data_IF_179022828773
#
_entry.id   IF_179022828773
#
_cell.length_a   1.000
_cell.length_b   1.000
_cell.length_c   1.000
_cell.angle_alpha   90.00
_cell.angle_beta   90.00
_cell.angle_gamma   90.00
#
_symmetry.space_group_name_H-M   'P 1'
#
loop_
_entity.id
_entity.type
_entity.pdbx_description
1 polymer ?
#
# COMPACT_ATOMS: atom_id res chain seq x y z
N UNK A 1 -18.79 4.13 -22.92
CA UNK A 1 -18.15 3.15 -22.62
C UNK A 1 -16.81 2.96 -22.93
N UNK A 2 -15.79 3.50 -23.71
CA UNK A 2 -14.72 3.67 -23.72
C UNK A 2 -14.40 4.58 -22.78
N UNK A 3 -15.09 5.64 -22.07
CA UNK A 3 -14.35 6.72 -20.84
C UNK A 3 -14.28 5.39 -19.87
N UNK A 4 -15.38 4.74 -19.38
CA UNK A 4 -15.24 3.45 -18.17
C UNK A 4 -14.62 2.45 -18.40
N UNK A 5 -14.35 1.75 -19.10
CA UNK A 5 -13.43 1.09 -19.37
C UNK A 5 -11.70 1.60 -19.28
N UNK A 6 -11.32 2.98 -19.70
CA UNK A 6 -9.98 3.66 -19.46
C UNK A 6 -10.25 4.20 -18.03
N UNK A 7 -11.30 4.48 -17.51
CA UNK A 7 -11.54 4.65 -16.03
C UNK A 7 -11.42 3.04 -15.10
N UNK A 8 -11.22 2.50 -15.39
CA UNK A 8 -11.13 1.16 -14.66
C UNK A 8 -9.91 0.37 -14.74
N UNK A 9 -9.42 0.68 -16.49
CA UNK A 9 -8.08 0.44 -16.38
C UNK A 9 -6.90 1.77 -15.47
N UNK A 10 -7.15 2.44 -15.65
CA UNK A 10 -6.27 3.47 -14.76
C UNK A 10 -5.94 3.34 -13.12
N UNK A 11 -7.31 2.66 -13.04
CA UNK A 11 -7.39 2.24 -11.06
C UNK A 11 -6.79 0.26 -11.14
N UNK A 12 -6.54 0.08 -12.15
CA UNK A 12 -5.83 -1.60 -12.31
C UNK A 12 -4.32 -0.83 -12.41
N UNK A 13 -4.10 -0.02 -13.04
CA UNK A 13 -2.65 0.46 -13.12
C UNK A 13 -2.16 0.77 -11.88
N UNK A 14 -3.17 1.72 -10.90
CA UNK A 14 -2.82 2.66 -9.79
C UNK A 14 -2.94 0.87 -8.58
N UNK A 15 -3.73 0.20 -8.62
CA UNK A 15 -3.84 -0.85 -7.56
C UNK A 15 -2.06 -1.15 -7.55
N UNK A 16 -1.75 -1.72 -9.10
CA UNK A 16 -0.63 -2.47 -8.91
C UNK A 16 0.79 -1.43 -8.64
N UNK A 17 0.61 -0.13 -8.68
CA UNK A 17 1.69 0.50 -7.97
C UNK A 17 1.24 0.41 -6.78
N UNK A 18 0.49 0.38 -5.94
CA UNK A 18 0.38 0.81 -4.44
C UNK A 18 0.33 -0.28 -3.68
N UNK A 19 0.53 -1.52 -4.55
CA UNK A 19 0.65 -3.21 -4.10
C UNK A 19 2.13 -3.32 -3.91
N UNK A 20 2.81 -2.74 -5.22
CA UNK A 20 4.90 -2.69 -5.16
C UNK A 20 4.83 -1.85 -4.30
N UNK A 21 4.12 -0.79 -3.68
CA UNK A 21 4.70 0.30 -2.82
C UNK A 21 5.28 -0.67 -1.38
N UNK A 22 3.58 -1.52 -0.97
CA UNK A 22 3.35 -1.75 -0.17
C UNK A 22 4.24 -3.08 0.06
N UNK A 23 4.57 -3.58 -0.98
CA UNK A 23 5.61 -5.04 -0.52
C UNK A 23 7.12 -4.13 -0.08
N UNK A 24 7.44 -3.20 -1.12
CA UNK A 24 8.67 -2.06 -0.60
C UNK A 24 8.47 -1.87 0.66
N UNK A 25 7.81 -1.46 1.19
CA UNK A 25 7.23 -1.55 2.76
C UNK A 25 7.90 -1.89 3.30
N UNK A 26 6.83 -3.67 3.50
CA UNK A 26 7.17 -4.48 4.10
C UNK A 26 8.45 -5.11 4.34
N UNK A 27 8.93 -5.45 2.66
CA UNK A 27 10.87 -5.28 2.66
C UNK A 27 11.53 -4.64 3.40
N UNK A 28 11.23 -3.09 3.62
CA UNK A 28 11.94 -2.50 4.04
C UNK A 28 11.88 -2.68 5.84
N UNK A 29 10.46 -2.89 6.56
CA UNK A 29 10.37 -3.27 7.76
C UNK A 29 10.94 -4.43 8.04
N UNK A 30 10.74 -5.73 7.27
CA UNK A 30 11.45 -6.86 7.70
C UNK A 30 13.46 -6.95 7.64
N UNK A 31 14.03 -5.76 6.74
CA UNK A 31 14.99 -4.98 7.31
C UNK A 31 15.82 -4.47 7.94
N UNK A 32 14.51 -3.55 8.39
CA UNK A 32 14.61 -3.02 10.00
C UNK A 32 14.60 -3.97 11.35
N UNK A 33 14.06 -4.54 11.24
CA UNK A 33 13.52 -5.98 12.26
C UNK A 33 14.71 -6.97 12.70
N UNK A 34 15.16 -6.94 11.45
CA UNK A 34 16.33 -8.06 11.36
C UNK A 34 17.80 -7.49 11.96
N UNK A 35 17.69 -6.04 11.97
CA UNK A 35 19.09 -5.29 11.81
C UNK A 35 18.54 -5.27 13.58
N UNK A 36 17.86 -4.62 14.05
CA UNK A 36 17.52 -4.62 15.39
C UNK A 36 17.27 -5.63 16.11
N UNK A 37 17.12 -6.70 15.34
CA UNK A 37 17.33 -8.42 16.07
C UNK A 37 18.93 -8.46 16.39
N UNK A 38 19.72 -8.31 15.30
CA UNK A 38 21.43 -8.10 15.23
C UNK A 38 21.95 -6.92 16.57
N UNK A 39 21.61 -5.88 16.73
CA UNK A 39 22.16 -5.24 16.67
C UNK A 39 21.38 -3.89 17.81
N UNK A 40 20.09 -4.63 17.87
CA UNK A 40 19.49 -3.55 18.50
C UNK A 40 19.97 -2.97 19.55
N UNK A 41 20.93 -3.40 20.46
CA UNK A 41 21.11 -3.18 22.22
C UNK A 41 22.31 -2.26 21.68
N UNK A 42 22.87 -1.86 20.90
CA UNK A 42 23.50 -0.97 20.39
C UNK A 42 22.57 0.64 19.98
N UNK A 43 21.30 0.47 20.08
CA UNK A 43 21.10 2.02 19.52
C UNK A 43 19.99 2.54 20.79
N UNK A 44 19.33 3.66 20.72
CA UNK A 44 18.36 3.91 21.58
C UNK A 44 17.20 3.56 20.94
N UNK A 45 16.64 2.84 21.84
CA UNK A 45 15.24 1.93 21.63
C UNK A 45 14.20 2.73 21.23
N UNK A 46 13.93 3.70 21.75
CA UNK A 46 12.79 5.51 21.01
C UNK A 46 12.88 5.83 19.93
N UNK A 47 14.26 5.53 19.43
CA UNK A 47 14.29 6.01 17.98
C UNK A 47 14.68 4.73 17.17
N UNK A 48 14.44 3.60 17.32
CA UNK A 48 13.99 2.94 16.50
C UNK A 48 12.52 2.67 16.57
N UNK A 49 11.75 2.74 18.13
CA UNK A 49 9.99 2.94 17.54
C UNK A 49 9.70 4.09 17.12
N UNK A 50 10.64 5.22 17.06
CA UNK A 50 9.99 6.15 15.92
C UNK A 50 9.96 6.02 14.85
N UNK A 51 11.21 5.74 14.06
CA UNK A 51 11.27 5.39 12.76
C UNK A 51 9.97 4.16 12.34
N UNK A 52 9.75 3.31 13.04
CA UNK A 52 8.72 2.59 12.85
C UNK A 52 7.50 2.56 12.68
N UNK A 53 7.35 3.64 13.94
CA UNK A 53 5.72 4.32 14.22
C UNK A 53 5.90 5.83 12.53
N UNK A 54 7.09 6.04 11.80
CA UNK A 54 6.91 6.78 10.64
C UNK A 54 6.23 5.94 9.74
N UNK A 55 7.14 4.58 9.71
CA UNK A 55 7.07 4.07 8.35
C UNK A 55 5.45 3.13 8.62
N UNK A 56 5.20 3.08 9.97
CA UNK A 56 3.53 2.04 9.48
C UNK A 56 2.53 3.37 9.62
N UNK A 57 2.79 4.61 9.56
CA UNK A 57 1.64 5.73 9.38
C UNK A 57 2.05 5.67 7.40
N UNK A 58 3.07 5.56 6.69
CA UNK A 58 3.12 5.69 5.24
C UNK A 58 2.50 4.03 4.84
N UNK A 59 2.80 3.13 5.57
CA UNK A 59 2.15 1.67 5.19
C UNK A 59 0.92 1.97 5.00
N UNK A 60 0.09 2.74 6.54
CA UNK A 60 -1.61 2.60 6.63
C UNK A 60 -2.13 3.90 5.67
N UNK A 61 -1.47 5.10 5.18
CA UNK A 61 -1.86 5.72 3.97
C UNK A 61 -1.92 4.96 2.97
N UNK A 62 -1.04 4.12 2.71
CA UNK A 62 -1.37 3.15 1.30
C UNK A 62 -2.32 2.51 1.30
N UNK A 63 -2.55 1.37 2.57
CA UNK A 63 -3.31 0.65 2.36
C UNK A 63 -4.83 1.01 2.60
N UNK A 64 -5.02 2.43 3.14
CA UNK A 64 -5.98 3.26 2.80
C UNK A 64 -6.71 3.71 1.47
N UNK A 65 -5.48 3.72 0.77
CA UNK A 65 -6.07 4.72 -0.40
C UNK A 65 -5.88 3.30 -1.57
N UNK A 66 -5.45 1.74 -1.51
CA UNK A 66 -5.83 1.06 -2.03
C UNK A 66 -7.14 0.33 -1.60
N UNK A 67 -7.15 0.36 -0.33
CA UNK A 67 -8.94 0.11 -0.24
C UNK A 67 -9.87 0.77 -1.38
N UNK A 68 -9.76 1.96 -0.63
CA UNK A 68 -10.59 2.99 -1.93
C UNK A 68 -10.33 2.68 -3.39
N UNK A 69 -9.27 2.45 -3.80
CA UNK A 69 -9.19 2.52 -5.48
C UNK A 69 -9.90 0.85 -5.91
N UNK A 70 -9.64 -0.18 -4.40
CA UNK A 70 -10.58 -1.58 -4.96
C UNK A 70 -12.05 -1.03 -4.54
N UNK A 71 -12.05 -0.32 -3.90
CA UNK A 71 -13.98 0.10 -3.86
C UNK A 71 -14.28 0.46 -4.98
N UNK A 72 -13.64 1.52 -5.55
CA UNK A 72 -14.22 2.25 -6.72
C UNK A 72 -14.11 1.32 -8.15
N UNK A 73 -12.88 0.71 -8.38
CA UNK A 73 -12.77 -1.04 -9.12
C UNK A 73 -14.02 -1.60 -9.25
N UNK A 74 -14.63 -2.23 -7.77
CA UNK A 74 -15.97 -2.68 -7.60
C UNK A 74 -17.36 -1.94 -8.42
N UNK A 75 -17.11 -0.66 -7.86
CA UNK A 75 -18.09 -0.10 -8.19
C UNK A 75 -18.50 0.09 -9.64
N UNK A 76 -17.40 0.61 -10.40
CA UNK A 76 -17.21 0.68 -11.87
C UNK A 76 -17.20 -0.86 -12.47
N UNK A 77 -16.81 -2.12 -11.88
CA UNK A 77 -17.09 -3.29 -12.61
C UNK A 77 -18.60 -3.62 -12.52
N UNK A 78 -19.24 -3.21 -11.52
CA UNK A 78 -20.90 -3.50 -11.17
C UNK A 78 -21.94 -2.64 -12.69
N UNK A 79 -20.98 -1.31 -12.58
CA UNK A 79 -22.06 -0.57 -13.67
C UNK A 79 -21.57 -0.71 -15.29
N UNK A 80 -20.53 -1.89 -16.00
CA UNK A 80 -20.46 -2.09 -16.76
C UNK A 80 -20.71 -3.18 -17.04
N UNK A 81 -21.43 -4.18 -16.04
CA UNK A 81 -22.50 -5.35 -16.03
C UNK A 81 -23.06 -4.94 -16.56
N UNK A 82 -23.99 -3.84 -15.99
CA UNK A 82 -25.49 -3.40 -16.45
C UNK A 82 -25.45 -2.94 -18.16
N UNK A 83 -24.44 -2.66 -18.49
CA UNK A 83 -24.05 -2.10 -19.68
C UNK A 83 -24.37 -3.01 -20.66
N UNK A 84 -23.67 -4.20 -20.30
CA UNK A 84 -23.78 -5.62 -20.96
C UNK A 84 -24.90 -6.03 -21.44
#
# INVERSE_FOLDING_TARGET
>A
MEDLNNRYNRLVEKEDQLLEELETIETYVDGMLSYTHKEGDRFQMTMIEGILNAVFALESDRRQHLLHVRFEKAMLSCRLQKQV
#
